data_IF_690796687131
#
_entry.id   IF_690796687131
#
_cell.length_a   1.000
_cell.length_b   1.000
_cell.length_c   1.000
_cell.angle_alpha   90.00
_cell.angle_beta   90.00
_cell.angle_gamma   90.00
#
_symmetry.space_group_name_H-M   'P 1'
#
loop_
_entity.id
_entity.type
_entity.pdbx_description
1 polymer ?
#
# COMPACT_ATOMS: atom_id res chain seq x y z
N UNK A 1 13.74 4.61 11.48
CA UNK A 1 13.26 4.43 10.25
C UNK A 1 12.58 5.11 9.77
N UNK A 2 12.24 5.48 8.24
CA UNK A 2 11.39 6.30 6.92
C UNK A 2 10.92 5.31 6.07
N UNK A 3 9.65 5.66 5.71
CA UNK A 3 9.22 4.77 4.74
C UNK A 3 8.76 5.59 3.82
N UNK A 4 8.89 5.06 2.15
CA UNK A 4 8.20 5.85 1.22
C UNK A 4 7.58 4.62 0.71
N UNK A 5 6.19 5.46 -0.54
CA UNK A 5 5.58 5.05 -1.00
C UNK A 5 5.67 5.82 -2.06
N UNK A 6 6.12 5.48 -3.22
CA UNK A 6 6.19 6.02 -4.90
C UNK A 6 4.99 5.05 -5.30
N UNK A 7 4.33 6.64 -6.02
CA UNK A 7 3.14 6.13 -7.14
C UNK A 7 3.84 7.07 -8.51
N UNK A 8 3.58 5.63 -9.80
CA UNK A 8 4.02 6.28 -11.11
C UNK A 8 3.03 6.02 -12.34
N UNK A 9 2.48 6.54 -12.92
CA UNK A 9 1.89 6.06 -14.05
C UNK A 9 2.51 6.31 -15.53
N UNK A 10 2.56 5.23 -16.14
CA UNK A 10 3.19 5.46 -17.56
C UNK A 10 2.43 4.97 -18.97
N UNK A 11 3.06 5.48 -19.57
CA UNK A 11 2.01 4.58 -21.21
C UNK A 11 1.87 2.92 -21.00
N UNK A 12 0.88 2.22 -21.80
CA UNK A 12 0.65 0.86 -21.40
C UNK A 12 2.07 0.58 -22.07
N UNK A 13 2.59 -0.61 -21.61
CA UNK A 13 3.75 -1.35 -21.40
C UNK A 13 5.43 -1.08 -21.08
N UNK A 14 4.98 0.33 -20.54
CA UNK A 14 6.25 0.80 -20.26
C UNK A 14 5.88 0.91 -18.72
N UNK A 15 5.01 0.52 -17.75
CA UNK A 15 5.36 0.51 -16.27
C UNK A 15 5.79 -1.06 -16.01
N UNK A 16 5.55 -1.89 -16.37
CA UNK A 16 6.14 -3.02 -16.43
C UNK A 16 7.76 -3.09 -16.14
N UNK A 17 7.99 -2.83 -17.49
CA UNK A 17 9.88 -2.06 -17.17
C UNK A 17 10.19 -1.33 -16.14
N UNK A 18 9.62 -0.33 -16.42
CA UNK A 18 10.30 0.24 -14.85
C UNK A 18 9.75 -0.48 -13.89
N UNK A 19 8.85 -0.77 -13.49
CA UNK A 19 8.61 -1.42 -11.88
C UNK A 19 9.72 -2.57 -11.69
N UNK A 20 10.18 -3.65 -12.89
CA UNK A 20 11.18 -4.50 -13.01
C UNK A 20 12.23 -4.20 -12.54
N UNK A 21 12.49 -3.26 -13.35
CA UNK A 21 14.04 -1.59 -13.02
C UNK A 21 14.49 -1.88 -11.92
N UNK A 22 13.25 -1.32 -11.43
CA UNK A 22 13.16 -0.71 -9.96
C UNK A 22 13.33 -2.04 -8.87
N UNK A 23 12.53 -2.95 -9.22
CA UNK A 23 12.79 -4.05 -8.31
C UNK A 23 14.06 -4.11 -8.33
N UNK A 24 14.74 -4.70 -9.48
CA UNK A 24 16.25 -5.03 -9.12
C UNK A 24 17.13 -3.85 -8.36
N UNK A 25 17.16 -2.93 -8.50
CA UNK A 25 17.27 -1.69 -7.55
C UNK A 25 17.55 -1.66 -6.34
N UNK A 26 15.99 -1.85 -6.10
CA UNK A 26 15.68 -1.99 -4.91
C UNK A 26 16.41 -3.38 -3.76
N UNK A 27 16.78 -4.08 -4.51
CA UNK A 27 17.29 -5.35 -4.10
C UNK A 27 18.86 -5.13 -3.95
N UNK A 28 19.78 -3.98 -4.34
CA UNK A 28 21.21 -3.69 -4.26
C UNK A 28 20.91 -2.05 -3.49
N UNK A 29 20.17 -1.90 -3.06
CA UNK A 29 19.67 -0.52 -2.12
C UNK A 29 20.00 -0.87 -0.31
N UNK A 30 19.86 0.00 0.01
CA UNK A 30 20.08 0.34 1.67
C UNK A 30 18.60 -0.25 2.30
N UNK A 31 17.65 -0.32 1.49
CA UNK A 31 16.33 -0.38 2.33
C UNK A 31 16.48 -1.74 2.76
N UNK A 32 16.14 -1.86 4.12
CA UNK A 32 15.59 -2.35 4.93
C UNK A 32 14.61 -3.84 4.59
N UNK A 33 13.25 -3.38 4.07
CA UNK A 33 12.52 -3.50 3.34
C UNK A 33 12.32 -2.83 2.07
N UNK A 34 11.72 -3.62 0.71
CA UNK A 34 11.04 -3.49 -0.28
C UNK A 34 10.07 -4.32 -1.26
N UNK A 35 9.25 -3.39 -1.65
CA UNK A 35 8.15 -4.55 -2.25
C UNK A 35 7.92 -3.70 -3.77
N UNK A 36 8.05 -4.09 -4.98
CA UNK A 36 7.24 -3.82 -6.16
C UNK A 36 5.47 -4.00 -6.13
N UNK A 37 4.64 -3.35 -5.75
CA UNK A 37 3.10 -3.63 -6.25
C UNK A 37 3.21 -3.48 -7.17
N UNK A 38 1.98 -4.39 -7.48
CA UNK A 38 1.55 -4.29 -9.00
C UNK A 38 -0.15 -3.88 -8.68
N UNK A 39 -0.19 -2.69 -9.34
CA UNK A 39 -1.87 -2.47 -8.58
C UNK A 39 -3.13 -2.81 -9.55
N UNK A 40 -4.18 -2.83 -8.37
CA UNK A 40 -4.68 -3.72 -8.82
C UNK A 40 -6.14 -2.73 -8.61
N UNK A 41 -7.14 -2.40 -9.80
CA UNK A 41 -8.37 -2.03 -9.03
C UNK A 41 -9.36 -2.81 -8.41
N UNK A 42 -9.28 -2.20 -7.41
CA UNK A 42 -10.27 -2.39 -6.49
C UNK A 42 -11.88 -2.24 -7.24
N UNK A 43 -12.81 -3.43 -6.95
CA UNK A 43 -14.15 -3.57 -7.77
C UNK A 43 -14.65 -4.16 -7.12
N UNK A 44 -16.40 -4.43 -6.71
CA UNK A 44 -17.17 -5.15 -6.33
C UNK A 44 -17.56 -6.10 -7.21
N UNK A 45 -16.81 -6.32 -8.32
CA UNK A 45 -16.38 -7.83 -8.94
C UNK A 45 -15.29 -8.92 -8.56
N UNK A 46 -15.79 -10.09 -8.64
CA UNK A 46 -14.78 -10.77 -8.41
C UNK A 46 -13.74 -11.46 -8.86
N UNK A 47 -13.13 -10.74 -9.62
CA UNK A 47 -11.61 -10.37 -10.10
C UNK A 47 -11.15 -9.34 -10.09
N UNK A 48 -10.12 -8.96 -9.23
CA UNK A 48 -8.72 -8.08 -9.56
C UNK A 48 -8.67 -7.55 -10.84
N UNK A 49 -8.67 -6.28 -11.27
CA UNK A 49 -7.91 -6.28 -12.46
C UNK A 49 -6.99 -5.36 -12.40
N UNK A 50 -6.11 -6.03 -12.92
CA UNK A 50 -4.79 -5.26 -13.07
C UNK A 50 -4.38 -3.93 -13.65
N UNK A 51 -3.86 -2.95 -13.13
CA UNK A 51 -3.61 -1.50 -14.02
C UNK A 51 -2.65 -1.46 -14.43
N UNK A 52 -2.00 -1.69 -16.06
CA UNK A 52 -0.64 -2.07 -16.48
C UNK A 52 -0.06 -0.69 -16.75
N UNK A 53 -0.48 0.31 -16.59
CA UNK A 53 -0.03 1.53 -16.62
C UNK A 53 0.38 1.87 -15.49
N UNK A 54 0.46 1.54 -14.49
CA UNK A 54 0.61 2.20 -13.00
C UNK A 54 1.60 0.77 -12.30
N UNK A 55 2.61 1.48 -11.94
CA UNK A 55 3.86 0.99 -10.92
C UNK A 55 3.71 2.00 -9.14
N UNK A 56 3.56 0.76 -8.10
CA UNK A 56 3.53 1.55 -7.20
C UNK A 56 5.22 0.92 -6.27
N UNK A 57 5.48 1.45 -5.30
CA UNK A 57 7.27 0.76 -5.25
C UNK A 57 6.77 1.42 -3.26
N UNK A 58 6.99 0.39 -2.86
CA UNK A 58 7.08 0.82 -1.36
C UNK A 58 8.14 0.21 -0.80
N UNK A 59 8.86 1.01 0.27
CA UNK A 59 9.51 0.80 1.13
C UNK A 59 10.46 1.23 2.72
N UNK A 60 11.10 0.78 3.20
CA UNK A 60 11.74 1.14 4.73
C UNK A 60 12.95 1.29 4.55
N UNK A 61 13.44 2.05 5.15
CA UNK A 61 14.62 3.35 5.16
C UNK A 61 15.67 3.45 6.31
N UNK A 62 16.67 2.94 6.48
CA UNK A 62 17.38 3.13 7.90
C UNK A 62 17.23 5.13 7.82
N UNK A 63 17.18 5.87 7.15
CA UNK A 63 17.30 7.21 7.26
C UNK A 63 16.93 8.05 5.84
N UNK A 64 16.69 9.39 5.77
CA UNK A 64 16.51 10.13 4.36
C UNK A 64 17.67 10.36 3.74
N UNK A 65 18.90 10.06 4.34
CA UNK A 65 20.44 9.80 3.23
C UNK A 65 19.89 8.79 2.02
N UNK A 66 19.91 7.15 2.73
CA UNK A 66 19.65 6.20 1.88
C UNK A 66 18.28 6.56 1.14
N UNK A 67 16.88 7.11 1.70
CA UNK A 67 15.65 7.59 0.55
C UNK A 67 16.32 8.16 -0.68
N UNK A 68 17.05 9.25 0.12
CA UNK A 68 17.74 10.35 -0.60
C UNK A 68 18.26 9.72 -2.29
N UNK A 69 18.99 9.19 -1.75
CA UNK A 69 20.07 8.64 -2.83
C UNK A 69 19.30 7.75 -3.67
N UNK A 70 18.15 6.62 -3.14
CA UNK A 70 17.56 6.24 -4.12
C UNK A 70 16.78 6.72 -5.10
N UNK A 71 15.99 8.11 -4.24
CA UNK A 71 15.55 8.92 -5.14
C UNK A 71 15.63 9.77 -6.30
N UNK A 72 17.32 10.01 -6.06
CA UNK A 72 18.16 10.96 -6.83
C UNK A 72 19.04 9.68 -7.88
N UNK A 73 18.76 8.64 -7.81
CA UNK A 73 19.58 7.41 -8.64
C UNK A 73 18.72 7.02 -9.35
N UNK A 74 18.50 5.59 -8.43
CA UNK A 74 16.97 4.45 -9.06
C UNK A 74 15.83 4.80 -9.86
N UNK A 75 15.20 5.95 -8.67
CA UNK A 75 14.03 6.11 -8.72
C UNK A 75 13.54 7.54 -9.59
N UNK A 76 14.85 8.25 -10.21
CA UNK A 76 14.62 9.16 -10.74
C UNK A 76 14.30 8.77 -12.27
N UNK A 77 14.30 7.51 -13.03
CA UNK A 77 13.85 6.71 -13.62
C UNK A 77 12.74 7.20 -13.98
N UNK A 78 11.29 7.92 -12.79
CA UNK A 78 10.13 7.42 -12.59
C UNK A 78 9.85 9.16 -12.82
N UNK A 79 10.97 10.02 -13.29
CA UNK A 79 10.95 11.32 -13.40
C UNK A 79 10.09 11.85 -14.70
N UNK A 80 10.05 10.79 -16.24
CA UNK A 80 9.93 11.10 -16.88
C UNK A 80 8.14 10.20 -17.06
N UNK A 81 7.58 9.99 -16.05
CA UNK A 81 6.27 9.26 -15.64
C UNK A 81 5.24 10.31 -16.13
N UNK A 82 4.10 9.85 -16.52
CA UNK A 82 2.76 11.26 -16.98
C UNK A 82 2.30 11.35 -16.19
N UNK A 83 2.39 10.74 -14.67
CA UNK A 83 1.93 11.40 -13.50
C UNK A 83 2.86 10.77 -12.51
N UNK A 84 3.19 11.37 -11.37
CA UNK A 84 4.21 10.64 -10.09
C UNK A 84 3.42 11.25 -8.38
N UNK A 85 3.59 10.56 -7.73
CA UNK A 85 3.54 10.86 -6.60
C UNK A 85 4.53 10.27 -5.53
N UNK A 86 5.13 10.84 -5.03
CA UNK A 86 6.46 10.20 -3.95
C UNK A 86 6.11 11.21 -2.52
N UNK A 87 5.47 9.98 -1.66
CA UNK A 87 4.85 10.32 -0.33
C UNK A 87 6.73 9.79 0.66
N UNK A 88 6.75 10.36 1.30
CA UNK A 88 7.23 10.32 2.94
C UNK A 88 7.26 10.38 4.16
N UNK A 89 7.16 8.61 4.76
CA UNK A 89 6.00 8.33 5.70
C UNK A 89 6.95 8.01 6.99
N UNK A 90 6.35 8.55 7.58
CA UNK A 90 7.25 7.98 9.24
C UNK A 90 6.12 6.99 9.67
N UNK A 91 6.69 5.47 10.30
CA UNK A 91 5.90 4.55 10.86
C UNK A 91 5.07 5.37 12.14
N UNK A 92 4.62 4.52 12.32
CA UNK A 92 3.06 5.27 13.54
C UNK A 92 2.87 4.09 14.50
N UNK A 93 2.56 2.61 13.68
CA UNK A 93 2.76 1.64 13.90
C UNK A 93 1.95 0.27 12.98
N UNK A 94 2.84 -0.99 13.89
CA UNK A 94 2.54 -1.96 12.88
C UNK A 94 2.63 -2.99 13.35
N UNK A 95 1.62 -4.06 12.93
CA UNK A 95 1.64 -5.75 13.47
C UNK A 95 1.38 -6.98 12.46
N UNK A 96 1.62 -7.67 12.59
CA UNK A 96 2.13 -9.45 11.82
C UNK A 96 3.00 -9.50 10.85
N UNK A 97 3.45 -9.83 10.10
CA UNK A 97 4.54 -9.99 8.92
C UNK A 97 3.81 -10.40 7.59
N UNK A 98 5.00 -9.58 6.94
CA UNK A 98 5.01 -10.01 5.40
C UNK A 98 6.66 -10.63 4.73
N UNK A 99 6.09 -11.60 4.27
CA UNK A 99 7.74 -12.28 4.30
C UNK A 99 8.22 -13.29 5.21
N UNK A 100 7.47 -13.62 6.14
CA UNK A 100 7.73 -14.16 7.30
C UNK A 100 8.24 -13.12 8.28
N UNK A 101 8.38 -12.09 8.76
CA UNK A 101 9.24 -11.32 9.11
C UNK A 101 7.88 -10.24 9.56
N UNK A 102 8.30 -9.12 10.46
CA UNK A 102 7.53 -8.11 10.86
C UNK A 102 8.62 -6.83 10.44
N UNK A 103 8.02 -5.92 9.07
CA UNK A 103 9.08 -5.12 8.65
C UNK A 103 9.05 -3.63 9.26
N UNK A 104 8.50 -3.22 10.43
CA UNK A 104 8.79 -2.40 11.31
C UNK A 104 9.25 -2.81 12.25
N UNK A 105 10.23 -4.38 12.84
CA UNK A 105 10.58 -4.44 13.81
C UNK A 105 10.08 -4.27 15.41
N UNK A 106 9.08 -3.99 15.20
CA UNK A 106 7.97 -3.42 16.59
C UNK A 106 8.11 -2.10 16.66
N UNK A 107 8.98 -1.51 15.59
CA UNK A 107 8.48 0.30 16.15
C UNK A 107 7.48 1.41 16.12
N UNK A 108 7.44 2.21 16.93
CA UNK A 108 6.05 2.67 17.20
C UNK A 108 6.76 4.30 17.38
N UNK A 109 5.68 5.32 17.07
CA UNK A 109 5.92 6.60 17.36
C UNK A 109 4.42 7.16 17.45
N UNK A 110 4.32 8.35 18.16
CA UNK A 110 3.14 9.14 18.02
C UNK A 110 2.69 9.74 16.43
N UNK A 111 1.15 9.40 16.66
CA UNK A 111 0.62 10.28 15.55
C UNK A 111 0.11 11.43 15.33
N UNK A 112 0.26 11.95 14.03
CA UNK A 112 0.60 13.21 13.58
C UNK A 112 -1.14 13.53 13.66
N UNK A 113 -1.59 15.05 13.25
CA UNK A 113 -2.86 15.58 13.30
C UNK A 113 -2.90 15.40 11.59
N UNK A 114 -1.94 15.11 11.04
CA UNK A 114 -2.41 15.08 9.09
C UNK A 114 -2.52 14.08 9.11
N UNK A 115 -2.24 13.97 7.51
CA UNK A 115 -3.00 13.05 6.35
C UNK A 115 -1.99 11.26 7.35
N UNK A 116 -2.85 10.44 6.99
CA UNK A 116 -2.15 8.91 7.52
C UNK A 116 -2.25 8.08 6.06
N UNK A 117 -1.33 7.07 5.70
CA UNK A 117 -0.69 6.10 4.94
C UNK A 117 -1.46 5.17 5.92
N UNK A 118 -2.58 3.90 5.22
CA UNK A 118 -2.62 2.38 5.97
C UNK A 118 -2.69 1.61 4.73
N UNK A 119 -1.20 0.47 5.00
CA UNK A 119 -0.95 -0.42 4.11
C UNK A 119 -1.51 -1.77 4.98
N UNK A 120 -1.95 -2.45 4.38
CA UNK A 120 -2.89 -3.54 4.75
C UNK A 120 -2.05 -5.10 3.60
N UNK A 121 -1.83 -5.97 4.07
CA UNK A 121 -1.00 -7.04 3.56
C UNK A 121 -1.63 -8.33 4.04
N UNK A 122 -2.04 -8.80 2.84
CA UNK A 122 -2.50 -10.60 3.68
C UNK A 122 -2.06 -11.56 2.60
N UNK A 123 -1.22 -12.95 3.00
CA UNK A 123 -1.17 -14.07 1.69
C UNK A 123 -2.89 -14.69 2.29
N UNK A 124 -3.00 -15.00 1.24
CA UNK A 124 -4.99 -16.19 1.32
C UNK A 124 -4.35 -16.95 0.99
N UNK A 125 -4.92 -18.13 1.80
CA UNK A 125 -4.79 -19.59 1.35
C UNK A 125 -5.85 -19.93 0.44
N UNK A 126 -5.29 -20.63 -0.84
CA UNK A 126 -5.97 -21.21 -2.08
C UNK A 126 -7.05 -21.62 -1.97
N UNK A 127 -7.33 -22.28 -1.03
CA UNK A 127 -9.31 -22.91 -0.76
C UNK A 127 -9.84 -21.98 -0.42
N UNK A 128 -9.29 -20.83 0.62
CA UNK A 128 -10.14 -19.65 1.11
C UNK A 128 -10.13 -18.36 -0.04
N UNK A 129 -9.45 -17.94 -1.30
CA UNK A 129 -9.65 -17.00 -2.16
C UNK A 129 -10.74 -16.99 -2.53
N UNK A 130 -11.76 -18.25 -2.89
CA UNK A 130 -13.33 -17.93 -3.20
C UNK A 130 -14.18 -16.73 -2.41
N UNK A 131 -13.84 -17.41 -1.23
CA UNK A 131 -14.69 -16.47 0.28
C UNK A 131 -13.98 -15.44 0.11
N UNK A 132 -12.34 -15.27 0.21
CA UNK A 132 -12.29 -13.70 0.79
C UNK A 132 -12.59 -12.75 -1.05
N UNK A 133 -12.49 -13.30 -1.92
CA UNK A 133 -12.96 -12.16 -3.18
C UNK A 133 -14.68 -11.83 -2.92
N UNK A 134 -15.72 -12.58 -2.53
CA UNK A 134 -16.86 -12.53 -2.39
C UNK A 134 -17.42 -11.80 -0.88
N UNK A 135 -16.27 -11.96 -0.08
CA UNK A 135 -16.20 -11.30 1.15
C UNK A 135 -15.49 -9.77 1.35
N UNK A 136 -14.49 -9.40 -0.37
CA UNK A 136 -14.39 -8.15 -0.28
C UNK A 136 -14.81 -6.66 -0.97
N UNK A 137 -15.78 -7.79 -1.53
CA UNK A 137 -16.73 -6.59 -2.48
C UNK A 137 -17.23 -5.63 -1.80
N UNK A 138 -17.83 -5.56 -0.51
CA UNK A 138 -18.86 -4.79 0.36
C UNK A 138 -18.06 -3.86 1.07
N UNK A 139 -16.58 -4.50 1.23
CA UNK A 139 -15.65 -4.02 2.13
C UNK A 139 -15.34 -2.71 1.32
N UNK A 140 -14.89 -2.99 -0.24
CA UNK A 140 -14.13 -2.18 -1.28
C UNK A 140 -15.01 -1.01 -1.23
N UNK A 141 -16.51 -1.60 -1.55
CA UNK A 141 -17.39 -0.35 -2.03
C UNK A 141 -17.43 0.86 -0.20
N UNK A 142 -17.71 0.12 0.63
CA UNK A 142 -17.68 0.89 2.29
C UNK A 142 -16.44 1.61 2.32
N UNK A 143 -15.39 1.29 1.68
CA UNK A 143 -13.96 1.82 1.35
C UNK A 143 -14.01 3.21 0.60
N UNK A 144 -14.23 3.00 -0.89
CA UNK A 144 -14.88 4.13 -1.46
C UNK A 144 -15.66 5.13 -1.25
N UNK A 145 -17.02 4.89 -0.23
CA UNK A 145 -17.57 6.03 -0.23
C UNK A 145 -17.13 6.52 1.57
N UNK A 146 -16.22 6.08 2.01
CA UNK A 146 -15.58 6.69 3.35
C UNK A 146 -15.28 8.12 3.22
N UNK A 147 -15.96 8.68 4.67
CA UNK A 147 -15.66 10.19 4.59
C UNK A 147 -14.17 10.09 5.08
N UNK A 148 -13.54 11.10 4.30
CA UNK A 148 -11.90 11.40 4.87
C UNK A 148 -11.38 10.86 4.28
N UNK A 149 -11.38 9.70 3.04
CA UNK A 149 -10.64 8.89 2.09
C UNK A 149 -10.00 9.80 1.77
N UNK A 150 -8.80 10.25 1.15
CA UNK A 150 -8.27 10.17 0.30
C UNK A 150 -7.83 9.73 -1.15
N UNK A 151 -7.43 8.79 -1.14
CA UNK A 151 -7.35 7.94 -1.93
C UNK A 151 -7.24 6.08 -1.49
N UNK A 152 -7.58 5.68 -2.34
CA UNK A 152 -7.20 4.01 -2.10
C UNK A 152 -6.94 3.14 -3.72
N UNK A 153 -6.48 2.05 -3.40
CA UNK A 153 -6.13 1.44 -4.53
C UNK A 153 -5.69 -0.51 -3.86
N UNK A 154 -6.21 -1.47 -4.45
CA UNK A 154 -5.24 -2.78 -4.16
C UNK A 154 -4.29 -3.29 -4.62
N UNK A 155 -3.48 -4.30 -3.99
CA UNK A 155 -2.14 -3.99 -4.88
C UNK A 155 -2.18 -5.86 -4.83
N UNK A 156 -0.93 -6.31 -5.76
CA UNK A 156 -0.70 -7.45 -5.73
C UNK A 156 0.76 -7.69 -5.47
N UNK A 157 1.35 -8.15 -4.30
CA UNK A 157 2.77 -8.32 -4.42
C UNK A 157 3.51 -9.69 -4.63
N UNK A 158 2.81 -10.60 -4.75
CA UNK A 158 3.43 -11.98 -5.44
C UNK A 158 1.94 -12.59 -5.58
N UNK A 159 1.69 -12.88 -6.98
CA UNK A 159 0.68 -13.57 -7.44
C UNK A 159 0.76 -15.12 -6.90
N UNK A 160 1.74 -15.57 -7.07
CA UNK A 160 1.95 -17.02 -6.92
C UNK A 160 2.13 -17.87 -5.36
N UNK A 161 2.06 -16.67 -4.38
CA UNK A 161 1.85 -16.90 -3.27
C UNK A 161 0.10 -16.30 -2.38
N UNK A 162 -0.57 -15.95 -3.91
CA UNK A 162 -1.88 -15.03 -3.37
C UNK A 162 -1.40 -13.87 -2.26
N UNK A 163 -0.10 -13.53 -2.47
CA UNK A 163 -0.08 -12.18 -1.70
C UNK A 163 -0.72 -10.72 -2.55
N UNK A 164 -1.44 -10.14 -1.20
CA UNK A 164 -2.37 -9.01 -1.88
C UNK A 164 -3.01 -8.25 -0.59
N UNK A 165 -3.06 -6.94 -1.23
CA UNK A 165 -3.31 -6.12 -0.05
C UNK A 165 -3.69 -4.69 -0.85
N UNK A 166 -3.81 -3.76 0.27
CA UNK A 166 -4.73 -2.21 0.01
C UNK A 166 -3.64 -1.38 0.46
N UNK A 167 -3.57 -0.39 0.05
CA UNK A 167 -3.32 1.11 0.00
C UNK A 167 -4.34 1.86 0.02
N UNK A 168 -4.28 3.04 1.64
CA UNK A 168 -5.22 4.22 1.56
C UNK A 168 -4.70 4.88 2.22
N UNK A 169 -5.15 6.46 1.42
CA UNK A 169 -4.85 7.76 2.32
C UNK A 169 -6.15 7.98 2.61
N UNK A 170 -5.94 8.62 3.96
CA UNK A 170 -7.03 9.47 4.38
C UNK A 170 -6.12 10.85 5.24
N UNK A 171 -7.53 12.08 4.99
CA UNK A 171 -7.16 13.12 5.84
C UNK A 171 -6.60 12.94 7.17
N UNK A 172 -6.95 12.40 7.93
CA UNK A 172 -6.29 11.71 9.04
C UNK A 172 -6.92 10.52 10.10
N UNK A 173 -6.10 10.59 11.38
CA UNK A 173 -6.29 8.79 11.77
C UNK A 173 -7.46 8.61 12.57
N UNK A 174 -8.17 9.60 12.88
CA UNK A 174 -9.95 9.84 13.05
C UNK A 174 -10.34 9.24 12.15
N UNK A 175 -10.44 10.08 10.59
CA UNK A 175 -11.25 9.02 9.60
C UNK A 175 -10.91 7.96 9.47
N UNK A 176 -9.91 7.47 9.09
CA UNK A 176 -8.92 6.08 8.91
C UNK A 176 -9.42 4.77 10.06
N UNK A 177 -9.48 5.76 11.56
CA UNK A 177 -10.46 5.18 12.71
C UNK A 177 -11.51 4.66 12.47
N UNK A 178 -12.40 5.54 12.23
CA UNK A 178 -13.85 6.10 12.16
C UNK A 178 -14.11 4.92 11.08
N UNK A 179 -13.60 4.90 9.75
CA UNK A 179 -13.67 3.40 9.12
C UNK A 179 -13.29 1.95 9.79
N UNK A 180 -12.55 2.03 10.31
CA UNK A 180 -11.52 0.49 10.39
C UNK A 180 -12.64 -0.01 11.80
N UNK A 181 -13.32 0.86 12.60
CA UNK A 181 -13.93 0.45 13.75
C UNK A 181 -15.70 0.77 13.91
N UNK A 182 -15.89 1.12 12.87
CA UNK A 182 -17.18 1.37 12.66
C UNK A 182 -18.06 0.19 12.56
N UNK A 183 -19.23 -0.01 12.86
CA UNK A 183 -20.03 -1.17 12.84
C UNK A 183 -20.58 -1.29 11.89
N UNK A 184 -20.30 -2.53 10.51
CA UNK A 184 -20.59 -2.74 9.61
C UNK A 184 -20.05 -3.68 8.44
N UNK A 185 -20.23 -3.69 7.24
CA UNK A 185 -19.40 -4.46 6.47
C UNK A 185 -17.58 -4.94 7.01
N UNK A 186 -16.79 -4.24 6.97
CA UNK A 186 -15.00 -3.95 6.89
C UNK A 186 -15.00 -4.86 8.85
N UNK A 187 -15.96 -4.13 9.69
CA UNK A 187 -16.12 -5.44 11.34
C UNK A 187 -16.20 -6.84 10.67
N UNK A 188 -17.17 -6.92 9.82
CA UNK A 188 -17.88 -8.15 9.71
C UNK A 188 -16.96 -8.85 8.93
N UNK A 189 -15.96 -8.75 7.90
CA UNK A 189 -15.55 -8.74 7.17
C UNK A 189 -13.72 -9.32 7.75
N UNK A 190 -13.46 -8.60 8.53
CA UNK A 190 -12.39 -8.74 9.50
C UNK A 190 -12.70 -9.71 10.61
N UNK A 191 -13.68 -10.12 11.18
CA UNK A 191 -13.81 -11.07 12.03
C UNK A 191 -13.93 -12.28 11.31
N UNK A 192 -15.21 -12.50 10.14
CA UNK A 192 -15.27 -13.66 9.17
C UNK A 192 -13.72 -14.12 9.30
N UNK A 193 -12.92 -13.34 8.09
CA UNK A 193 -11.26 -13.73 7.88
C UNK A 193 -11.01 -14.13 9.39
N UNK A 194 -10.79 -13.46 10.17
CA UNK A 194 -10.04 -13.83 11.74
C UNK A 194 -10.75 -15.38 12.27
N UNK A 195 -11.80 -15.25 12.18
CA UNK A 195 -12.87 -16.61 12.64
C UNK A 195 -12.66 -17.72 11.87
N UNK A 196 -12.50 -17.65 10.62
CA UNK A 196 -12.03 -18.25 9.60
C UNK A 196 -10.53 -19.34 9.01
N UNK A 197 -9.72 -18.30 9.41
CA UNK A 197 -8.71 -18.48 9.16
C UNK A 197 -8.12 -18.37 7.72
N UNK A 198 -8.52 -17.30 7.37
CA UNK A 198 -8.03 -17.39 5.74
C UNK A 198 -7.01 -16.92 5.57
N UNK A 199 -6.13 -16.54 6.35
CA UNK A 199 -4.85 -15.74 5.59
C UNK A 199 -3.49 -16.55 6.35
N UNK A 200 -2.64 -17.30 6.21
CA UNK A 200 -1.65 -17.53 6.10
C UNK A 200 -0.25 -16.67 6.93
N UNK A 201 -0.96 -15.39 5.95
CA UNK A 201 0.22 -14.15 7.09
C UNK A 201 -0.25 -13.06 6.65
N UNK A 202 -0.32 -12.37 7.53
CA UNK A 202 -1.00 -10.81 7.22
C UNK A 202 -0.53 -9.44 8.04
N UNK A 203 -0.26 -8.23 7.29
CA UNK A 203 0.36 -7.37 8.13
C UNK A 203 -0.97 -6.11 7.69
N UNK A 204 -0.73 -5.20 9.18
CA UNK A 204 -0.89 -3.80 9.07
C UNK A 204 0.04 -3.20 9.11
N UNK A 205 -0.16 -1.65 8.64
CA UNK A 205 0.72 -0.70 9.23
C UNK A 205 -0.10 0.72 8.77
N UNK A 206 0.18 1.47 9.60
CA UNK A 206 0.01 2.93 9.58
C UNK A 206 1.15 3.63 9.68
N UNK A 207 0.94 4.80 8.85
CA UNK A 207 2.21 5.81 8.77
C UNK A 207 1.82 7.36 9.16
N UNK A 208 2.23 8.23 9.23
CA UNK A 208 2.12 9.88 9.16
C UNK A 208 2.82 10.04 8.12
N UNK A 209 2.33 10.69 7.08
CA UNK A 209 2.55 11.56 5.87
C UNK A 209 3.46 12.80 6.42
N UNK A 210 4.67 12.20 6.01
CA UNK A 210 5.71 13.94 6.53
C UNK A 210 5.90 14.66 5.55
N UNK A 211 5.96 14.37 4.06
CA UNK A 211 5.79 15.02 3.13
C UNK A 211 5.65 14.40 1.50
N UNK A 212 5.15 15.31 0.84
CA UNK A 212 4.74 14.26 -0.57
C UNK A 212 5.24 15.58 -1.82
N UNK A 213 5.37 15.34 -2.81
CA UNK A 213 5.94 15.77 -4.21
C UNK A 213 5.30 15.17 -5.20
N UNK A 214 4.99 15.77 -6.23
CA UNK A 214 3.94 15.32 -7.21
C UNK A 214 2.55 15.49 -6.79
N UNK A 215 2.02 14.72 -7.98
CA UNK A 215 0.26 14.66 -8.04
C UNK A 215 -0.07 12.70 -8.17
N UNK A 216 -1.38 12.75 -7.87
CA UNK A 216 -2.10 11.69 -8.23
C UNK A 216 -3.39 11.63 -8.41
N UNK A 217 -4.17 11.51 -9.61
CA UNK A 217 -5.06 11.52 -10.71
C UNK A 217 -5.79 12.95 -10.53
N UNK A 218 -4.58 13.32 -11.29
CA UNK A 218 -4.75 14.93 -11.49
C UNK A 218 -4.87 15.84 -10.53
N UNK A 219 -5.03 15.35 -9.25
CA UNK A 219 -4.84 16.10 -8.16
C UNK A 219 -3.37 16.17 -7.38
N UNK A 220 -3.00 17.62 -7.42
CA UNK A 220 -1.66 18.07 -6.26
C UNK A 220 -1.80 17.52 -4.82
N UNK A 221 -1.03 16.52 -4.58
CA UNK A 221 -1.01 15.92 -2.91
C UNK A 221 -0.33 17.07 -2.06
N UNK A 222 -0.47 18.38 -1.94
CA UNK A 222 0.04 19.03 -0.98
C UNK A 222 -0.58 19.01 0.48
N UNK A 223 1.02 18.96 1.70
CA UNK A 223 0.30 18.80 2.80
C UNK A 223 0.29 19.91 3.49
#
# INVERSE_FOLDING_TARGET
>A
MIASLDLARFPLGIAEREALALRRAGRRSDAAFARLLLPMRLRSMPWPVPRLTLAYYFALWPDEAALGRFRGGPLARWDDARERLSLTLRPVRGFGSWGGADPLGGERSEGGAGPVALITHSRTRARDLPRFLVADGPVVRALEDAPGRLWSDGFVDDPARLDSGTLSLWRDTTAATAFAYAPGVHQSAVKAQRDGGWFSESWFARFAVEASAGSWRGVPFIL
#
